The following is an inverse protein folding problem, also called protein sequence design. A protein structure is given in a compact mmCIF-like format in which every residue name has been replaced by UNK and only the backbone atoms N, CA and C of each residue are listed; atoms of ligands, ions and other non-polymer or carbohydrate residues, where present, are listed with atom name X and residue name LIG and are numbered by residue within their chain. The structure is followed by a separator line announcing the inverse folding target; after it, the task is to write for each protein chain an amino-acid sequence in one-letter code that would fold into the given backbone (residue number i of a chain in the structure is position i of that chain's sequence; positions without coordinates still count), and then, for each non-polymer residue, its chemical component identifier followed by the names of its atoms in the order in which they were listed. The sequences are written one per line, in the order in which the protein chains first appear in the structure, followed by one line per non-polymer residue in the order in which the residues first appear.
data_IF_667648492472
#
_entry.id   IF_667648492472
#
_cell.length_a   1.000
_cell.length_b   1.000
_cell.length_c   1.000
_cell.angle_alpha   90.00
_cell.angle_beta   90.00
_cell.angle_gamma   90.00
#
_symmetry.space_group_name_H-M   'P 1'
#
loop_
_entity.id
_entity.type
_entity.pdbx_description
1 polymer ?
#
# COMPACT_ATOMS: atom_id res chain seq x y z
N UNK A 1 -4.82 -13.62 -13.98
CA UNK A 1 -3.29 -12.71 -12.65
C UNK A 1 -2.91 -11.44 -12.98
N UNK A 2 -4.10 -10.59 -12.16
CA UNK A 2 -3.80 -9.19 -12.16
C UNK A 2 -3.89 -8.78 -10.65
N UNK A 3 -4.18 -9.77 -9.82
CA UNK A 3 -4.17 -9.46 -8.48
C UNK A 3 -2.65 -9.22 -7.72
N UNK A 4 -1.95 -10.14 -8.13
CA UNK A 4 -0.88 -10.66 -7.57
C UNK A 4 0.23 -9.54 -7.86
N UNK A 5 -0.07 -8.51 -8.40
CA UNK A 5 0.36 -7.13 -8.88
C UNK A 5 0.07 -6.11 -8.03
N UNK A 6 -0.54 -5.89 -7.84
CA UNK A 6 -1.09 -4.44 -7.17
C UNK A 6 -1.06 -4.88 -6.11
N UNK A 7 -1.10 -5.92 -4.94
CA UNK A 7 -0.63 -6.50 -3.85
C UNK A 7 0.94 -6.10 -3.51
N UNK A 8 1.44 -6.78 -4.62
CA UNK A 8 3.27 -6.05 -4.52
C UNK A 8 3.20 -4.99 -4.76
N UNK A 9 2.71 -4.30 -5.61
CA UNK A 9 3.07 -2.46 -6.08
C UNK A 9 2.84 -1.85 -4.70
N UNK A 10 1.82 -2.42 -3.57
CA UNK A 10 1.14 -1.48 -2.67
C UNK A 10 2.38 -1.75 -1.61
N UNK A 11 2.83 -3.12 -1.48
CA UNK A 11 3.85 -3.48 -0.92
C UNK A 11 5.04 -2.93 -1.02
N UNK A 12 5.58 -3.28 -2.35
CA UNK A 12 7.02 -2.71 -2.38
C UNK A 12 6.92 -0.76 -2.14
N UNK A 13 5.88 0.07 -2.53
CA UNK A 13 5.53 1.12 -2.47
C UNK A 13 5.68 1.55 -0.93
N UNK A 14 5.61 0.71 -0.45
CA UNK A 14 5.59 0.40 1.73
C UNK A 14 6.49 0.84 1.81
N UNK A 15 7.52 -0.49 1.75
CA UNK A 15 8.54 -0.78 1.47
C UNK A 15 9.91 0.60 1.45
N UNK A 16 9.45 0.93 0.30
CA UNK A 16 10.07 2.05 -0.45
C UNK A 16 10.03 3.64 0.16
N UNK A 17 8.90 3.62 1.08
CA UNK A 17 7.96 4.76 1.81
C UNK A 17 8.99 4.60 3.17
N UNK A 18 8.98 3.58 3.66
CA UNK A 18 9.47 3.11 4.92
C UNK A 18 11.05 3.44 4.98
N UNK A 19 11.54 3.00 3.66
CA UNK A 19 13.09 3.16 4.01
C UNK A 19 13.39 4.30 3.50
N UNK A 20 12.96 5.44 2.60
CA UNK A 20 13.26 7.06 2.38
C UNK A 20 12.72 7.71 3.86
N UNK A 21 13.80 7.98 4.29
CA UNK A 21 13.94 9.17 5.15
C UNK A 21 13.35 10.77 5.00
N UNK A 22 12.47 10.84 3.80
CA UNK A 22 11.91 11.73 3.46
C UNK A 22 10.56 11.25 3.13
N UNK A 23 9.42 11.08 3.75
CA UNK A 23 8.41 11.17 3.52
C UNK A 23 7.10 12.12 2.68
N UNK A 24 7.88 11.96 1.42
CA UNK A 24 6.66 12.22 0.12
C UNK A 24 5.65 11.92 -0.14
N UNK A 25 4.75 13.37 0.24
CA UNK A 25 3.22 12.85 0.53
C UNK A 25 2.70 12.41 -1.10
N UNK A 26 3.48 12.71 -1.93
CA UNK A 26 3.18 12.02 -3.44
C UNK A 26 3.24 10.79 -3.11
N UNK A 27 4.11 9.49 -2.37
CA UNK A 27 4.20 8.30 -2.41
C UNK A 27 3.47 7.93 -1.65
N UNK A 28 2.64 8.87 -0.72
CA UNK A 28 1.84 8.09 0.43
C UNK A 28 -0.01 8.26 -0.41
N UNK A 29 0.03 9.15 -1.68
CA UNK A 29 -1.25 9.32 -2.13
C UNK A 29 -1.21 8.31 -3.62
N UNK A 30 0.43 7.46 -4.05
CA UNK A 30 0.01 6.56 -4.74
C UNK A 30 0.15 5.29 -4.07
N UNK A 31 0.32 5.09 -2.91
CA UNK A 31 -0.01 3.86 -1.92
C UNK A 31 -1.34 3.69 -1.69
N UNK A 32 -1.44 4.96 -1.03
CA UNK A 32 -3.22 4.88 -0.72
C UNK A 32 -4.02 4.28 -1.90
N UNK A 33 -3.65 5.06 -3.34
CA UNK A 33 -4.35 4.31 -4.63
C UNK A 33 -4.23 2.93 -4.85
N UNK A 34 -2.95 2.74 -4.59
CA UNK A 34 -2.50 1.16 -4.69
C UNK A 34 -3.00 0.37 -3.74
N UNK A 35 -3.52 0.65 -2.68
CA UNK A 35 -3.83 -0.33 -1.71
C UNK A 35 -5.46 -0.23 -1.92
N UNK A 36 -5.95 0.58 -2.56
CA UNK A 36 -7.42 1.17 -2.64
C UNK A 36 -7.65 -0.19 -3.84
N UNK A 37 -7.06 0.16 -4.79
CA UNK A 37 -7.06 -0.75 -6.39
C UNK A 37 -6.69 -1.94 -6.19
N UNK A 38 -5.65 -2.58 -4.90
CA UNK A 38 -5.15 -3.85 -4.61
C UNK A 38 -6.53 -4.33 -3.92
N UNK A 39 -7.32 -3.83 -3.41
CA UNK A 39 -8.11 -3.70 -1.97
C UNK A 39 -9.89 -4.41 -2.63
N UNK A 40 -9.86 -3.54 -4.11
CA UNK A 40 -10.72 -3.93 -4.83
C UNK A 40 -10.86 -5.39 -5.33
N UNK A 41 -9.79 -6.15 -5.53
CA UNK A 41 -9.53 -7.68 -6.04
C UNK A 41 -8.32 -8.58 -5.14
N UNK A 42 -8.13 -8.07 -4.08
CA UNK A 42 -7.45 -8.88 -2.91
C UNK A 42 -8.01 -9.69 -2.57
N UNK A 43 -7.86 -11.16 -2.08
CA UNK A 43 -8.51 -11.75 -1.38
C UNK A 43 -8.87 -11.50 0.24
N UNK A 44 -9.59 -12.00 1.04
CA UNK A 44 -9.91 -11.94 2.70
C UNK A 44 -8.63 -11.80 3.34
N UNK A 45 -7.68 -12.16 3.22
CA UNK A 45 -6.07 -12.29 3.60
C UNK A 45 -5.31 -11.19 3.27
N UNK A 46 -5.24 -10.65 2.09
CA UNK A 46 -4.53 -9.88 1.42
C UNK A 46 -5.72 -8.59 2.08
N UNK A 47 -6.62 -8.50 2.12
CA UNK A 47 -7.15 -7.37 2.38
C UNK A 47 -7.35 -7.10 4.13
N UNK A 48 -6.76 -8.15 4.40
CA UNK A 48 -6.56 -7.77 6.05
C UNK A 48 -4.69 -6.83 5.91
N UNK A 49 -3.95 -7.41 5.55
CA UNK A 49 -2.71 -7.04 5.15
C UNK A 49 -2.64 -5.94 4.42
N UNK A 50 -2.90 -5.43 3.57
CA UNK A 50 -4.05 -3.89 2.71
C UNK A 50 -4.61 -3.19 3.81
N UNK A 51 -4.88 -3.39 4.71
CA UNK A 51 -5.65 -2.59 5.86
C UNK A 51 -4.71 -1.87 6.73
N UNK A 52 -3.76 -2.86 7.08
CA UNK A 52 -2.49 -2.95 7.80
C UNK A 52 -1.79 -1.68 7.61
N UNK A 53 -1.55 -2.29 6.10
CA UNK A 53 -0.52 -0.77 5.30
C UNK A 53 -1.54 0.45 5.43
N UNK A 54 -2.45 0.75 4.98
CA UNK A 54 -3.00 1.91 5.38
C UNK A 54 -3.37 2.50 5.98
N UNK A 55 -3.75 1.88 7.29
CA UNK A 55 -3.41 2.50 8.97
C UNK A 55 -1.82 3.21 9.22
N UNK A 56 -0.69 1.64 8.97
CA UNK A 56 0.57 2.35 9.12
C UNK A 56 1.06 3.40 7.91
N UNK A 57 0.43 3.90 6.79
CA UNK A 57 0.57 4.67 6.14
C UNK A 57 -0.04 6.19 6.88
N UNK A 58 -1.12 5.87 7.03
CA UNK A 58 -1.75 7.06 8.08
C UNK A 58 -1.34 8.11 9.38
N UNK A 59 -0.77 6.68 9.79
CA UNK A 59 0.43 6.90 11.33
C UNK A 59 1.33 7.85 11.04
N UNK A 60 2.31 7.46 9.64
CA UNK A 60 3.13 7.72 9.00
C UNK A 60 2.74 9.91 9.15
N UNK A 61 3.05 10.47 10.09
CA UNK A 61 2.50 11.76 9.83
C UNK A 61 3.42 12.69 9.54
#
# INVERSE_FOLDING_TARGET
MKQQNLFQQAKNMMMNFMNNNEQNETDKEAIRRAIQAAYAVATPEEKQQLEQFEQQLDQLK
#
